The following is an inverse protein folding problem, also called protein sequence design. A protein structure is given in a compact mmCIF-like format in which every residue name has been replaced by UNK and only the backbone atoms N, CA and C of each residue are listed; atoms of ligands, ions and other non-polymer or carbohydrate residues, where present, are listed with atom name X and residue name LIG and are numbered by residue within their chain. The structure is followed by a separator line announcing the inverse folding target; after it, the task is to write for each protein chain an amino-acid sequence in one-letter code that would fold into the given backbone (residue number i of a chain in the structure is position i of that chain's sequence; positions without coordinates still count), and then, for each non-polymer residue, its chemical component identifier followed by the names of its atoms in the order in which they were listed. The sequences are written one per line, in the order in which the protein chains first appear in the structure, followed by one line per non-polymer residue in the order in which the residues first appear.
data_IF_307914530845
#
_entry.id   IF_307914530845
#
_cell.length_a   1.000
_cell.length_b   1.000
_cell.length_c   1.000
_cell.angle_alpha   90.00
_cell.angle_beta   90.00
_cell.angle_gamma   90.00
#
_symmetry.space_group_name_H-M   'P 1'
#
loop_
_entity.id
_entity.type
_entity.pdbx_description
1 polymer ?
#
# COMPACT_ATOMS: atom_id res chain seq x y z
N UNK A 1 -16.17 4.38 21.70
CA UNK A 1 -16.44 3.59 20.65
C UNK A 1 -15.35 2.78 20.41
N UNK A 2 -15.10 1.45 20.31
CA UNK A 2 -13.96 0.41 20.70
C UNK A 2 -13.60 0.35 19.35
N UNK A 3 -12.57 0.48 18.51
CA UNK A 3 -11.81 0.34 17.44
C UNK A 3 -10.93 -0.46 17.66
N UNK A 4 -11.72 -1.67 17.65
CA UNK A 4 -10.83 -3.21 17.74
C UNK A 4 -11.09 -3.70 16.21
N UNK A 5 -10.88 -3.08 15.14
CA UNK A 5 -10.45 -3.64 14.29
C UNK A 5 -8.63 -4.61 14.18
N UNK A 6 -9.16 -5.83 13.74
CA UNK A 6 -7.64 -6.26 13.57
C UNK A 6 -7.14 -5.72 12.70
N UNK A 7 -5.62 -6.15 12.32
CA UNK A 7 -4.66 -5.40 11.12
C UNK A 7 -5.31 -6.15 9.74
N UNK A 8 -5.53 -6.73 10.07
CA UNK A 8 -6.27 -7.89 8.75
C UNK A 8 -7.63 -7.33 8.25
N UNK A 9 -8.48 -6.96 9.13
CA UNK A 9 -9.64 -6.13 8.62
C UNK A 9 -9.29 -4.83 7.93
N UNK A 10 -8.34 -4.16 8.32
CA UNK A 10 -8.37 -2.58 7.81
C UNK A 10 -7.54 -3.41 6.10
N UNK A 11 -6.53 -4.28 6.37
CA UNK A 11 -5.98 -4.70 5.15
C UNK A 11 -6.74 -4.93 4.07
N UNK A 12 -7.53 -5.97 4.22
CA UNK A 12 -9.07 -6.07 3.19
C UNK A 12 -9.93 -4.69 2.88
N UNK A 13 -10.16 -4.02 3.11
CA UNK A 13 -11.46 -2.78 3.08
C UNK A 13 -9.76 -2.02 1.94
N UNK A 14 -8.44 -1.75 2.33
CA UNK A 14 -7.76 -1.07 1.87
C UNK A 14 -7.31 -2.02 0.12
N UNK A 15 -7.24 -3.06 0.45
CA UNK A 15 -7.07 -3.69 -0.97
C UNK A 15 -8.76 -3.61 -2.03
N UNK A 16 -9.81 -3.62 -1.04
CA UNK A 16 -10.82 -3.64 -1.92
C UNK A 16 -11.18 -2.26 -2.79
N UNK A 17 -10.57 -0.95 -1.76
CA UNK A 17 -10.44 0.05 -1.97
C UNK A 17 -9.40 0.90 -3.14
N UNK A 18 -8.37 -0.12 -3.11
CA UNK A 18 -7.46 -0.25 -4.19
C UNK A 18 -7.39 -0.95 -5.43
N UNK A 19 -8.62 -2.08 -5.10
CA UNK A 19 -9.05 -2.71 -6.26
C UNK A 19 -10.06 -1.70 -6.94
N UNK A 20 -10.64 -1.14 -6.70
CA UNK A 20 -11.87 -0.56 -7.27
C UNK A 20 -11.18 1.06 -7.90
N UNK A 21 -10.09 1.49 -7.40
CA UNK A 21 -9.48 2.41 -8.25
C UNK A 21 -8.64 1.65 -9.44
N UNK A 22 -7.41 0.78 -8.85
CA UNK A 22 -6.74 0.04 -10.42
C UNK A 22 -7.72 -0.42 -11.54
N UNK A 23 -8.57 -1.50 -11.07
CA UNK A 23 -9.50 -2.30 -12.31
C UNK A 23 -8.98 -3.78 -11.90
N UNK A 24 -10.10 -4.86 -12.30
CA UNK A 24 -9.27 -5.93 -12.53
C UNK A 24 -8.42 -6.08 -13.88
N UNK A 25 -6.98 -6.86 -13.76
CA UNK A 25 -6.46 -6.55 -14.78
C UNK A 25 -5.79 -8.16 -14.87
N UNK A 26 -5.03 -8.63 -16.15
CA UNK A 26 -4.35 -9.47 -16.34
C UNK A 26 -3.16 -9.88 -15.72
N UNK A 27 -2.97 -11.23 -15.21
CA UNK A 27 -1.35 -11.26 -14.27
C UNK A 27 -0.28 -10.50 -15.16
N UNK A 28 0.57 -9.79 -14.94
CA UNK A 28 1.81 -9.32 -15.28
C UNK A 28 2.29 -10.57 -15.54
N UNK A 29 3.52 -10.17 -16.52
CA UNK A 29 4.59 -11.59 -17.10
C UNK A 29 6.06 -11.55 -16.11
N UNK A 30 5.18 -11.86 -14.90
CA UNK A 30 6.46 -12.11 -13.63
C UNK A 30 6.25 -13.17 -12.86
N UNK A 31 7.29 -13.83 -12.62
CA UNK A 31 6.96 -14.77 -11.57
C UNK A 31 5.62 -13.80 -10.59
N UNK A 32 5.51 -15.35 -9.90
CA UNK A 32 4.76 -14.93 -8.51
C UNK A 32 5.38 -15.63 -7.50
N UNK A 33 5.38 -15.05 -6.07
CA UNK A 33 6.41 -15.86 -4.78
C UNK A 33 4.65 -15.48 -3.53
N UNK A 34 4.84 -16.46 -3.29
CA UNK A 34 3.78 -17.09 -1.86
C UNK A 34 4.52 -16.21 -0.76
N UNK A 35 3.63 -15.04 -0.04
CA UNK A 35 4.39 -14.82 1.24
C UNK A 35 3.52 -14.72 2.39
N UNK A 36 4.48 -15.70 3.37
CA UNK A 36 3.21 -15.32 5.03
C UNK A 36 3.47 -14.13 5.12
N UNK A 37 2.14 -13.91 5.52
CA UNK A 37 1.65 -12.26 6.05
C UNK A 37 1.52 -12.54 7.87
N UNK A 38 1.63 -11.06 8.60
CA UNK A 38 1.70 -10.77 9.73
C UNK A 38 0.35 -11.70 10.50
N UNK A 39 -0.69 -11.63 9.35
CA UNK A 39 -2.43 -11.49 9.55
C UNK A 39 -2.52 -13.25 9.65
N UNK A 40 -1.59 -14.16 9.23
CA UNK A 40 -1.79 -15.56 9.15
C UNK A 40 -2.05 -16.01 7.84
N UNK A 41 -2.14 -14.64 6.93
CA UNK A 41 -2.66 -15.20 6.06
C UNK A 41 -1.86 -15.17 4.65
N UNK A 42 -1.68 -16.01 3.35
CA UNK A 42 -0.51 -15.68 2.10
C UNK A 42 -0.93 -15.32 1.07
N UNK A 43 -0.55 -14.55 0.51
CA UNK A 43 -0.15 -13.13 -0.25
C UNK A 43 0.54 -13.44 -1.62
N UNK A 44 0.05 -13.71 -2.77
CA UNK A 44 0.73 -13.74 -3.99
C UNK A 44 1.60 -12.59 -4.13
N UNK A 45 2.72 -12.34 -4.24
CA UNK A 45 3.96 -11.40 -4.75
C UNK A 45 4.46 -11.33 -5.99
N UNK A 46 4.62 -9.98 -7.15
CA UNK A 46 5.37 -10.63 -8.36
C UNK A 46 6.23 -10.54 -7.72
N UNK A 47 7.21 -10.66 -8.43
CA UNK A 47 8.45 -10.86 -8.04
C UNK A 47 9.33 -10.14 -9.70
N UNK A 48 9.23 -8.64 -9.52
CA UNK A 48 9.59 -7.46 -10.89
C UNK A 48 10.94 -7.21 -10.63
N UNK A 49 11.71 -7.65 -11.54
CA UNK A 49 13.22 -6.84 -11.61
C UNK A 49 13.26 -5.23 -11.45
N UNK A 50 14.27 -5.05 -10.96
CA UNK A 50 14.66 -3.18 -10.58
C UNK A 50 14.24 -2.85 -11.80
N UNK A 51 14.60 -2.93 -13.23
CA UNK A 51 14.96 -2.11 -14.16
C UNK A 51 13.15 -2.01 -14.75
N UNK A 52 12.13 -2.74 -14.22
CA UNK A 52 10.70 -2.62 -15.33
C UNK A 52 10.17 -2.15 -13.79
N UNK A 53 10.34 -2.30 -12.42
CA UNK A 53 9.87 -0.93 -11.46
C UNK A 53 9.22 0.18 -11.95
N UNK A 54 9.97 1.09 -12.52
CA UNK A 54 9.63 2.29 -12.48
C UNK A 54 8.63 2.08 -13.83
N UNK A 55 8.19 1.19 -14.81
CA UNK A 55 7.33 0.76 -15.79
C UNK A 55 6.07 0.24 -15.17
N UNK A 56 6.00 -0.61 -14.44
CA UNK A 56 5.16 -1.15 -13.34
C UNK A 56 4.47 -0.07 -12.66
N UNK A 57 5.13 0.77 -12.41
CA UNK A 57 4.62 1.90 -10.84
C UNK A 57 3.91 2.78 -11.92
N UNK A 58 3.93 2.99 -13.12
CA UNK A 58 3.54 3.91 -13.88
C UNK A 58 2.27 3.49 -14.60
N UNK A 59 2.29 2.29 -14.89
CA UNK A 59 1.23 1.39 -15.52
C UNK A 59 0.01 1.05 -14.86
N UNK A 60 0.68 0.96 -13.22
CA UNK A 60 -0.41 0.46 -12.02
C UNK A 60 -1.00 1.54 -11.32
N UNK A 61 -0.32 3.07 -11.27
CA UNK A 61 -0.86 4.15 -10.27
C UNK A 61 -1.88 4.59 -10.77
N UNK A 62 -2.92 4.56 -10.06
CA UNK A 62 -4.02 5.22 -10.54
C UNK A 62 -4.42 6.38 -10.97
N UNK A 63 -4.00 7.29 -9.96
CA UNK A 63 -3.52 8.47 -10.02
C UNK A 63 -3.09 9.44 -10.94
N UNK A 64 -3.06 10.56 -11.22
CA UNK A 64 -2.64 11.53 -11.89
C UNK A 64 -0.70 11.95 -12.17
N UNK A 65 -0.61 12.26 -10.60
CA UNK A 65 0.55 12.80 -9.74
C UNK A 65 1.34 10.95 -9.66
N UNK A 66 1.21 10.38 -10.33
CA UNK A 66 2.60 9.11 -9.54
C UNK A 66 3.36 9.45 -9.00
N UNK A 67 4.29 9.43 -8.54
CA UNK A 67 5.60 9.18 -7.71
C UNK A 67 6.82 8.66 -8.45
N UNK A 68 7.70 9.01 -8.42
CA UNK A 68 9.27 8.77 -9.18
C UNK A 68 9.80 7.60 -8.11
N UNK A 69 10.24 6.65 -9.02
CA UNK A 69 10.73 5.39 -8.90
C UNK A 69 11.75 5.62 -7.93
N UNK A 70 12.48 6.45 -7.59
CA UNK A 70 13.56 7.39 -6.86
C UNK A 70 12.88 8.04 -5.70
N UNK A 71 12.13 8.48 -5.13
CA UNK A 71 10.94 8.99 -4.48
C UNK A 71 11.16 8.54 -2.53
N UNK A 72 11.43 9.20 -2.27
CA UNK A 72 11.08 8.66 -0.60
C UNK A 72 9.75 9.20 -0.33
N UNK A 73 8.56 7.91 0.21
CA UNK A 73 7.21 8.43 0.35
C UNK A 73 7.29 7.64 1.99
N UNK A 74 6.17 7.81 3.03
CA UNK A 74 5.79 7.83 3.43
C UNK A 74 4.34 6.47 4.01
N UNK A 75 4.77 5.13 4.62
CA UNK A 75 3.76 4.48 5.34
C UNK A 75 2.89 4.35 6.02
N UNK A 76 1.53 5.16 6.12
CA UNK A 76 0.93 5.12 7.62
C UNK A 76 0.43 4.01 8.42
N UNK A 77 0.72 2.91 7.93
CA UNK A 77 0.54 1.43 8.61
C UNK A 77 1.87 1.21 9.11
N UNK A 78 2.71 1.24 8.76
CA UNK A 78 4.23 1.45 9.12
C UNK A 78 4.85 2.24 10.09
N UNK A 79 4.47 3.93 9.69
CA UNK A 79 4.51 4.51 10.22
C UNK A 79 6.23 4.92 9.60
N UNK A 80 6.73 4.91 8.50
CA UNK A 80 7.99 4.80 8.61
C UNK A 80 8.07 5.22 6.64
N UNK A 81 9.33 5.74 6.77
CA UNK A 81 9.72 6.32 5.44
C UNK A 81 10.35 4.88 4.64
N UNK A 82 9.67 4.70 2.98
CA UNK A 82 10.72 3.43 2.13
C UNK A 82 11.21 4.29 1.08
N UNK A 83 11.73 3.93 0.64
CA UNK A 83 12.37 4.23 -1.56
C UNK A 83 11.32 3.69 -2.25
N UNK A 84 10.60 3.87 -2.74
CA UNK A 84 9.14 4.10 -4.29
C UNK A 84 9.58 2.62 -4.73
N UNK A 85 11.15 2.58 -5.28
CA UNK A 85 11.55 1.65 -5.82
C UNK A 85 11.45 -0.11 -5.29
N UNK A 86 11.17 0.05 -3.80
CA UNK A 86 11.06 -1.04 -2.97
C UNK A 86 9.35 -1.97 -2.92
N UNK A 87 8.96 -1.16 -3.42
CA UNK A 87 7.08 -1.34 -3.72
C UNK A 87 7.01 -2.83 -4.33
N UNK A 88 5.83 -3.08 -3.42
CA UNK A 88 5.55 -4.64 -3.59
C UNK A 88 3.85 -4.72 -4.91
N UNK A 89 3.94 -5.42 -6.06
CA UNK A 89 2.86 -6.16 -6.61
C UNK A 89 2.10 -7.05 -5.57
N UNK A 90 0.84 -6.95 -5.26
CA UNK A 90 0.07 -8.27 -5.16
C UNK A 90 -0.76 -8.39 -5.70
N UNK A 91 -0.96 -9.72 -6.25
CA UNK A 91 -1.75 -10.70 -6.43
C UNK A 91 -3.11 -10.61 -6.06
N UNK A 92 -4.07 -10.03 -6.19
CA UNK A 92 -5.27 -10.11 -5.37
C UNK A 92 -6.54 -10.40 -6.41
N UNK A 93 -7.55 -11.04 -5.99
CA UNK A 93 -8.78 -10.47 -7.04
C UNK A 93 -8.91 -10.15 -8.14
N UNK A 94 -8.15 -10.81 -9.36
CA UNK A 94 -7.92 -10.43 -10.68
C UNK A 94 -7.31 -8.98 -10.61
N UNK A 95 -6.99 -8.08 -9.51
CA UNK A 95 -6.19 -7.49 -9.61
C UNK A 95 -4.68 -7.40 -9.63
N UNK A 96 -4.16 -6.34 -9.99
CA UNK A 96 -2.45 -6.05 -9.69
C UNK A 96 -2.74 -4.80 -8.38
N UNK A 97 -2.61 -4.90 -7.37
CA UNK A 97 -2.41 -3.87 -5.99
C UNK A 97 -0.86 -3.21 -5.86
N UNK A 98 -0.61 -1.81 -6.39
CA UNK A 98 0.38 -1.68 -5.22
C UNK A 98 0.49 -1.52 -3.91
N UNK A 99 1.81 -2.06 -3.24
CA UNK A 99 1.43 -2.08 -2.19
C UNK A 99 3.08 -1.83 -1.13
N UNK A 100 2.80 -1.61 -0.55
CA UNK A 100 4.12 -0.90 0.57
C UNK A 100 4.88 -2.25 0.84
N UNK A 101 6.66 -1.69 0.71
CA UNK A 101 7.38 -2.41 1.50
C UNK A 101 7.00 -3.76 2.70
N UNK A 102 6.36 -3.02 4.04
CA UNK A 102 5.91 -3.68 4.76
C UNK A 102 4.81 -4.26 4.78
N UNK A 103 4.44 -4.49 3.56
CA UNK A 103 3.06 -5.10 3.77
C UNK A 103 2.90 -6.19 4.28
N UNK A 104 3.96 -7.22 3.64
CA UNK A 104 3.49 -8.51 4.48
C UNK A 104 3.63 -8.72 6.34
N UNK A 105 4.15 -7.32 7.20
CA UNK A 105 4.23 -7.04 8.20
C UNK A 105 2.59 -6.28 9.08
N UNK A 106 2.56 -5.27 8.32
CA UNK A 106 1.42 -4.68 8.61
C UNK A 106 0.27 -4.53 7.97
N UNK A 107 0.60 -4.51 6.29
CA UNK A 107 -0.64 -4.61 5.37
C UNK A 107 -0.70 -3.55 4.71
N UNK A 108 0.06 -2.29 5.04
CA UNK A 108 0.43 -0.96 4.19
C UNK A 108 0.11 -1.22 2.62
N UNK A 109 -1.05 -0.75 2.26
CA UNK A 109 -1.12 -0.49 0.63
C UNK A 109 -0.81 0.62 0.07
N UNK A 110 -1.32 0.61 -1.30
CA UNK A 110 -0.80 2.33 -2.04
C UNK A 110 -1.41 3.39 -1.58
N UNK A 111 -3.20 3.37 -0.78
CA UNK A 111 -3.51 4.05 -0.27
C UNK A 111 -3.00 4.88 0.99
N UNK A 112 -2.01 4.03 1.38
CA UNK A 112 -1.52 4.72 2.94
C UNK A 112 -0.20 5.54 3.03
N UNK A 113 0.62 5.62 1.18
CA UNK A 113 1.66 5.91 0.79
C UNK A 113 1.33 7.76 1.37
N UNK A 114 2.06 8.43 2.15
CA UNK A 114 2.17 10.10 1.61
C UNK A 114 3.53 10.25 1.23
N UNK A 115 3.48 11.48 0.45
CA UNK A 115 4.86 12.34 0.00
C UNK A 115 4.91 13.35 0.99
N UNK A 116 5.90 13.11 2.16
CA UNK A 116 6.37 13.98 3.09
C UNK A 116 6.64 15.57 2.69
N UNK A 117 7.20 15.47 1.47
CA UNK A 117 7.20 17.02 0.98
C UNK A 117 5.91 17.48 0.03
N UNK A 118 4.91 16.90 0.31
CA UNK A 118 3.32 16.89 0.37
C UNK A 118 2.64 17.58 0.92
N UNK A 119 2.86 16.84 2.75
CA UNK A 119 2.10 16.93 4.10
C UNK A 119 2.68 18.06 4.21
N UNK A 120 1.91 18.96 3.83
CA UNK A 120 1.40 20.46 4.71
C UNK A 120 0.52 20.17 6.10
N UNK A 121 1.03 19.43 7.29
CA UNK A 121 0.40 19.43 8.67
C UNK A 121 -0.60 20.89 8.81
N UNK A 122 -1.81 21.16 8.30
CA UNK A 122 -2.48 21.93 9.16
C UNK A 122 -3.80 20.73 9.92
N UNK A 123 -3.16 20.26 11.09
CA UNK A 123 -3.87 19.83 12.05
C UNK A 123 -4.33 20.88 12.88
N UNK A 124 -5.24 20.45 13.56
CA UNK A 124 -6.10 21.03 14.98
C UNK A 124 -5.96 19.71 15.92
N UNK A 125 -4.79 20.00 17.01
CA UNK A 125 -5.08 18.82 17.80
C UNK A 125 -6.66 19.28 18.81
N UNK A 126 -7.17 18.42 18.55
CA UNK A 126 -8.31 18.69 19.77
C UNK A 126 -8.82 17.71 20.89
N UNK A 127 -8.53 18.39 21.95
CA UNK A 127 -8.54 17.72 22.98
C UNK A 127 -9.58 17.84 23.84
N UNK A 128 -10.32 16.47 23.82
CA UNK A 128 -11.80 15.93 24.40
C UNK A 128 -11.73 15.91 25.95
N UNK A 129 -11.88 16.83 26.57
CA UNK A 129 -12.04 16.18 27.97
C UNK A 129 -13.21 16.17 28.01
N UNK A 130 -13.17 14.37 28.54
CA UNK A 130 -14.66 13.75 28.70
C UNK A 130 -15.06 13.88 30.31
N UNK A 131 -15.59 14.92 31.01
CA UNK A 131 -16.16 14.93 32.02
C UNK A 131 -16.95 13.27 32.13
N UNK A 132 -16.92 13.03 33.61
CA UNK A 132 -17.29 11.84 33.83
C UNK A 132 -18.64 11.99 34.55
#
# INVERSE_FOLDING_TARGET
MKANETPHEMSLQEKAICLALAGRRPELPYPLKEVGCADGTVQRIYEIPDEDKAKVLATLYPMMDAPSIDDTLYDIHERKEFKVRDFLVIRWCEGNLLASPYFPRTGGMMVDWIAPAKAEANGTIVDLKVRK
#
